data_IF_736451319890
#
_entry.id   IF_736451319890
#
_cell.length_a   1.000
_cell.length_b   1.000
_cell.length_c   1.000
_cell.angle_alpha   90.00
_cell.angle_beta   90.00
_cell.angle_gamma   90.00
#
_symmetry.space_group_name_H-M   'P 1'
#
loop_
_entity.id
_entity.type
_entity.pdbx_description
1 polymer ?
#
# COMPACT_ATOMS: atom_id res chain seq x y z
N UNK A 1 10.18 15.24 -6.17
CA UNK A 1 9.20 14.47 -6.08
C UNK A 1 9.11 13.27 -7.11
N UNK A 2 9.00 11.78 -6.45
CA UNK A 2 9.18 11.01 -8.04
C UNK A 2 7.55 10.91 -8.13
N UNK A 3 7.51 10.70 -10.07
CA UNK A 3 6.31 10.72 -10.26
C UNK A 3 4.96 9.99 -10.00
N UNK A 4 3.90 10.64 -9.83
CA UNK A 4 2.45 9.78 -9.42
C UNK A 4 2.00 9.94 -10.19
N UNK A 5 0.78 8.52 -10.31
CA UNK A 5 -0.17 8.56 -11.19
C UNK A 5 -1.33 8.18 -10.61
N UNK A 6 -2.30 8.99 -10.40
CA UNK A 6 -3.97 8.69 -9.98
C UNK A 6 -4.29 7.69 -10.38
N UNK A 7 -4.78 6.55 -9.16
CA UNK A 7 -5.76 5.63 -9.37
C UNK A 7 -6.84 6.07 -9.11
N UNK A 8 -8.19 5.16 -9.31
CA UNK A 8 -9.46 4.94 -8.46
C UNK A 8 -9.40 3.76 -7.97
N UNK A 9 -9.99 3.71 -6.51
CA UNK A 9 -9.73 3.19 -5.92
C UNK A 9 -11.83 3.15 -5.03
N UNK A 10 -11.89 1.94 -4.12
CA UNK A 10 -13.08 2.21 -3.53
C UNK A 10 -13.09 2.82 -1.88
N UNK A 11 -13.90 2.98 -1.45
CA UNK A 11 -14.12 4.31 -0.62
C UNK A 11 -13.79 3.01 0.50
N UNK A 12 -14.01 2.38 0.45
CA UNK A 12 -13.73 1.10 1.78
C UNK A 12 -12.60 0.58 1.88
N UNK A 13 -12.13 0.56 0.60
CA UNK A 13 -10.50 0.56 0.34
C UNK A 13 -9.55 1.34 0.45
N UNK A 14 -9.85 2.65 0.67
CA UNK A 14 -8.91 3.74 0.90
C UNK A 14 -9.30 4.00 2.44
N UNK A 15 -10.43 3.50 3.19
CA UNK A 15 -10.53 3.79 4.55
C UNK A 15 -9.45 2.44 5.27
N UNK A 16 -9.41 1.36 4.52
CA UNK A 16 -8.55 0.24 4.89
C UNK A 16 -7.31 0.45 5.00
N UNK A 17 -6.59 1.33 3.43
CA UNK A 17 -5.15 1.59 3.40
C UNK A 17 -4.93 3.04 4.44
N UNK A 18 -6.23 3.87 5.26
CA UNK A 18 -6.21 4.46 6.47
C UNK A 18 -5.73 4.06 7.45
N UNK A 19 -6.28 2.63 7.93
CA UNK A 19 -6.53 2.03 8.93
C UNK A 19 -4.86 1.22 8.81
N UNK A 20 -3.99 0.84 7.70
CA UNK A 20 -3.27 0.39 7.27
C UNK A 20 -1.57 1.38 8.01
N UNK A 21 -2.07 2.64 8.01
CA UNK A 21 -0.53 3.54 8.06
C UNK A 21 -0.71 3.16 9.75
N UNK A 22 0.85 3.45 9.89
CA UNK A 22 1.44 3.01 10.64
C UNK A 22 1.62 4.50 11.32
N UNK A 23 1.57 5.47 10.15
CA UNK A 23 2.71 6.76 11.11
C UNK A 23 1.35 7.93 10.07
N UNK A 24 0.65 8.88 10.88
CA UNK A 24 0.00 9.95 10.53
C UNK A 24 0.35 10.82 9.01
N UNK A 25 1.71 10.62 9.07
CA UNK A 25 2.31 11.36 8.26
C UNK A 25 2.77 10.40 7.11
N UNK A 26 2.81 8.67 7.08
CA UNK A 26 2.49 8.01 6.09
C UNK A 26 1.48 8.10 4.91
N UNK A 27 2.09 7.91 3.66
CA UNK A 27 1.52 8.44 2.22
C UNK A 27 0.73 6.87 2.17
N UNK A 28 -0.01 7.19 1.41
CA UNK A 28 -0.95 5.91 0.50
C UNK A 28 0.60 4.96 -0.34
N UNK A 29 1.46 5.95 -0.95
CA UNK A 29 2.18 4.92 -2.00
C UNK A 29 2.96 4.34 -0.91
N UNK A 30 3.52 4.59 0.17
CA UNK A 30 4.60 3.60 1.40
C UNK A 30 3.90 2.65 2.06
N UNK A 31 2.33 2.79 1.98
CA UNK A 31 1.45 1.77 2.53
C UNK A 31 1.58 0.29 1.30
N UNK A 32 1.21 1.33 0.21
CA UNK A 32 1.09 -0.09 -0.96
C UNK A 32 2.10 -0.81 -1.70
N UNK A 33 3.43 0.09 -1.26
CA UNK A 33 4.59 -0.68 -1.54
C UNK A 33 4.90 -1.37 -0.78
N UNK A 34 4.67 -1.16 0.93
CA UNK A 34 4.85 -2.07 2.15
C UNK A 34 3.96 -3.42 1.93
N UNK A 35 2.69 -3.46 1.18
CA UNK A 35 1.96 -4.37 1.06
C UNK A 35 2.32 -5.44 -0.37
N UNK A 36 2.89 -4.52 -1.76
CA UNK A 36 3.20 -5.53 -2.17
C UNK A 36 4.65 -6.07 -1.90
N UNK A 37 5.20 -5.34 -1.38
CA UNK A 37 6.48 -6.43 -0.53
C UNK A 37 6.43 -7.50 0.16
N UNK A 38 5.43 -7.30 1.07
CA UNK A 38 4.32 -8.23 1.91
C UNK A 38 3.75 -9.48 1.02
N UNK A 39 3.26 -9.53 -0.17
CA UNK A 39 2.71 -10.17 -1.12
C UNK A 39 4.11 -11.12 -2.16
N UNK A 40 5.01 -10.20 -2.20
CA UNK A 40 6.26 -10.58 -3.01
C UNK A 40 7.06 -11.97 -2.07
N UNK A 41 7.24 -11.51 -0.74
CA UNK A 41 7.54 -12.14 -0.10
C UNK A 41 6.86 -13.42 0.19
N UNK A 42 5.54 -13.53 0.55
CA UNK A 42 4.82 -14.40 0.58
C UNK A 42 4.39 -15.86 -0.16
N UNK A 43 5.14 -15.11 -1.93
CA UNK A 43 5.08 -16.00 -2.85
C UNK A 43 6.44 -16.83 -3.55
N UNK A 44 7.40 -16.18 -2.58
CA UNK A 44 8.68 -16.49 -2.74
C UNK A 44 8.80 -17.48 -1.48
N UNK A 45 7.96 -17.62 -0.69
CA UNK A 45 8.57 -18.94 0.00
C UNK A 45 7.42 -20.24 -0.36
N UNK A 46 6.91 -20.09 -1.25
CA UNK A 46 6.01 -20.97 -1.89
C UNK A 46 6.89 -21.92 -3.07
N UNK A 47 7.66 -21.81 -3.53
CA UNK A 47 8.63 -21.63 -4.60
C UNK A 47 10.29 -22.83 -3.93
#
# INVERSE_FOLDING_TARGET
MPATEPIRIGKDTKEELKRLKIHPRETYDDVIKRLIEEYKRGRHAKD
#
